data_IF_982318528299
#
_entry.id   IF_982318528299
#
_cell.length_a   1.000
_cell.length_b   1.000
_cell.length_c   1.000
_cell.angle_alpha   90.00
_cell.angle_beta   90.00
_cell.angle_gamma   90.00
#
_symmetry.space_group_name_H-M   'P 1'
#
loop_
_entity.id
_entity.type
_entity.pdbx_description
1 polymer ?
#
# COMPACT_ATOMS: atom_id res chain seq x y z
N UNK A 1 -29.70 14.81 -17.56
CA UNK A 1 -29.96 14.90 -15.96
C UNK A 1 -29.71 13.64 -15.70
N UNK A 2 -29.06 13.22 -15.11
CA UNK A 2 -29.13 11.85 -14.03
C UNK A 2 -29.15 12.35 -12.61
N UNK A 3 -30.36 11.43 -11.97
CA UNK A 3 -30.52 12.18 -10.57
C UNK A 3 -29.59 10.54 -9.59
N UNK A 4 -28.54 11.05 -9.22
CA UNK A 4 -27.96 10.11 -8.21
C UNK A 4 -28.69 10.18 -6.66
N UNK A 5 -29.18 8.92 -6.57
CA UNK A 5 -29.83 8.91 -5.43
C UNK A 5 -28.49 8.36 -3.94
N UNK A 6 -28.29 9.09 -3.19
CA UNK A 6 -27.43 9.04 -1.98
C UNK A 6 -28.39 7.94 -1.06
N UNK A 7 -27.80 6.90 -0.82
CA UNK A 7 -28.24 6.23 0.67
C UNK A 7 -27.70 5.78 1.42
N UNK A 8 -27.62 6.96 2.95
CA UNK A 8 -27.04 6.60 4.27
C UNK A 8 -27.24 5.89 5.25
N UNK A 9 -27.09 4.83 5.38
CA UNK A 9 -27.56 3.84 6.85
C UNK A 9 -26.54 4.05 7.53
N UNK A 10 -26.54 5.30 9.01
CA UNK A 10 -25.99 5.18 10.08
C UNK A 10 -25.92 4.24 11.22
N UNK A 11 -25.10 2.95 11.46
CA UNK A 11 -25.39 1.83 12.20
C UNK A 11 -24.25 1.81 13.14
N UNK A 12 -25.10 2.41 14.39
CA UNK A 12 -23.91 2.81 16.11
C UNK A 12 -23.70 1.57 16.44
N UNK A 13 -22.97 0.77 16.81
CA UNK A 13 -22.72 0.05 17.87
C UNK A 13 -21.72 0.18 18.78
N UNK A 14 -21.82 0.37 20.10
CA UNK A 14 -21.32 0.45 20.80
C UNK A 14 -20.63 -0.91 21.85
N UNK A 15 -19.25 -1.33 21.68
CA UNK A 15 -19.01 -2.41 22.92
C UNK A 15 -17.60 -1.99 23.04
N UNK A 16 -17.67 -1.08 24.35
CA UNK A 16 -15.88 -1.34 25.31
C UNK A 16 -15.50 -2.60 25.98
N UNK A 17 -14.07 -2.45 24.79
CA UNK A 17 -13.46 -3.64 25.36
C UNK A 17 -12.20 -2.72 25.71
N UNK A 18 -11.61 -3.11 27.14
CA UNK A 18 -10.11 -2.11 27.52
C UNK A 18 -9.49 -3.24 26.64
N UNK A 19 -8.26 -2.97 25.90
CA UNK A 19 -7.21 -3.44 25.51
C UNK A 19 -6.05 -3.46 26.78
N UNK A 20 -5.20 -4.29 26.48
CA UNK A 20 -4.18 -4.49 28.01
C UNK A 20 -3.06 -4.46 26.59
N UNK A 21 -2.95 -3.79 26.04
CA UNK A 21 -1.76 -3.44 25.14
C UNK A 21 -0.65 -2.27 25.69
N UNK A 22 0.05 -2.19 26.24
CA UNK A 22 0.97 -1.59 26.95
C UNK A 22 2.61 -2.18 26.45
N UNK A 23 2.56 -3.51 26.32
CA UNK A 23 3.67 -3.90 26.63
C UNK A 23 4.84 -4.16 25.16
N UNK A 24 3.40 -4.27 24.22
CA UNK A 24 3.91 -5.40 22.88
C UNK A 24 4.58 -3.76 21.94
N UNK A 25 4.57 -2.73 22.22
CA UNK A 25 5.02 -1.25 21.33
C UNK A 25 6.63 -1.46 21.49
N UNK A 26 7.01 -1.80 22.52
CA UNK A 26 8.57 -1.90 23.22
C UNK A 26 9.68 -2.67 22.04
N UNK A 27 8.91 -3.43 21.93
CA UNK A 27 9.91 -4.41 21.19
C UNK A 27 10.27 -3.79 19.95
N UNK A 28 9.80 -3.06 18.88
CA UNK A 28 9.75 -2.99 18.21
C UNK A 28 10.29 -1.30 18.00
N UNK A 29 10.39 -0.87 19.20
CA UNK A 29 11.13 0.34 19.09
C UNK A 29 12.89 0.63 19.02
N UNK A 30 13.52 0.50 18.05
CA UNK A 30 14.86 0.28 17.72
C UNK A 30 14.92 1.74 18.43
N UNK A 31 16.14 1.53 19.88
CA UNK A 31 16.54 2.85 20.19
C UNK A 31 17.13 3.95 19.24
N UNK A 32 16.59 5.01 18.41
CA UNK A 32 16.61 5.78 17.55
C UNK A 32 17.92 6.40 17.82
N UNK A 33 19.06 6.03 18.48
CA UNK A 33 20.49 6.07 18.84
C UNK A 33 21.45 5.99 17.35
N UNK A 34 21.16 5.81 16.23
CA UNK A 34 21.74 5.12 15.64
C UNK A 34 21.55 6.32 14.26
N UNK A 35 23.11 7.05 14.29
CA UNK A 35 22.84 8.29 13.63
C UNK A 35 22.86 8.65 11.92
N UNK A 36 22.31 7.99 11.19
CA UNK A 36 21.95 7.77 9.75
C UNK A 36 20.96 8.73 9.04
N UNK A 37 19.94 8.73 9.40
CA UNK A 37 19.05 9.16 8.43
C UNK A 37 18.08 10.42 9.90
N UNK A 38 18.29 11.93 8.83
CA UNK A 38 17.22 13.10 9.71
C UNK A 38 15.79 12.90 9.26
N UNK A 39 15.31 13.55 10.29
CA UNK A 39 13.36 13.60 9.84
C UNK A 39 13.56 14.25 8.85
N UNK A 40 14.31 14.86 8.47
CA UNK A 40 13.88 15.80 7.23
C UNK A 40 14.57 15.19 5.88
N UNK A 41 15.67 14.33 6.43
CA UNK A 41 15.86 13.28 4.80
C UNK A 41 15.10 12.37 4.60
N UNK A 42 14.61 11.61 5.83
CA UNK A 42 13.08 10.29 5.45
C UNK A 42 12.02 11.19 4.67
N UNK A 43 11.52 12.23 5.26
CA UNK A 43 10.35 13.23 4.82
C UNK A 43 10.75 13.38 3.34
N UNK A 44 11.98 14.31 3.23
CA UNK A 44 12.28 14.06 1.37
C UNK A 44 12.49 12.81 0.61
N UNK A 45 12.84 11.64 0.88
CA UNK A 45 12.68 10.92 0.15
C UNK A 45 11.65 10.58 -0.14
N UNK A 46 10.52 10.45 0.98
CA UNK A 46 9.26 9.65 0.42
C UNK A 46 8.19 10.22 0.04
N UNK A 47 8.50 12.00 -0.24
CA UNK A 47 8.25 12.73 -0.97
C UNK A 47 8.48 12.50 -2.71
N UNK A 48 10.07 12.53 -2.58
CA UNK A 48 10.28 12.11 -4.46
C UNK A 48 9.67 11.10 -4.34
N UNK A 49 9.95 9.36 -3.76
CA UNK A 49 8.91 8.26 -4.32
C UNK A 49 7.63 8.30 -4.23
N UNK A 50 7.23 9.42 -3.70
CA UNK A 50 5.62 9.60 -3.99
C UNK A 50 5.39 10.00 -5.04
N UNK A 51 6.49 11.38 -5.44
CA UNK A 51 5.92 11.76 -6.85
C UNK A 51 6.61 10.95 -7.90
N UNK A 52 7.37 9.92 -7.70
CA UNK A 52 8.08 9.11 -8.87
C UNK A 52 6.93 7.85 -9.36
N UNK A 53 6.07 6.95 -7.83
CA UNK A 53 4.96 6.64 -8.27
C UNK A 53 3.89 6.94 -8.48
N UNK A 54 3.37 8.25 -8.70
CA UNK A 54 2.50 9.21 -8.94
C UNK A 54 2.53 9.38 -10.54
N UNK A 55 3.59 9.49 -10.88
CA UNK A 55 3.85 9.51 -11.88
C UNK A 55 3.63 8.28 -13.46
N UNK A 56 4.13 7.05 -12.73
CA UNK A 56 3.23 5.98 -13.62
C UNK A 56 1.37 5.87 -13.28
N UNK A 57 0.87 5.60 -14.27
CA UNK A 57 -0.11 5.26 -14.19
C UNK A 57 -0.95 4.05 -13.97
N UNK A 58 -1.34 3.59 -12.94
CA UNK A 58 -1.65 2.51 -12.41
C UNK A 58 -3.47 2.35 -12.30
N UNK A 59 -4.01 3.04 -13.10
CA UNK A 59 -5.62 3.19 -13.32
C UNK A 59 -6.35 2.04 -13.34
N UNK A 60 -7.24 1.43 -12.43
CA UNK A 60 -8.15 0.33 -12.85
C UNK A 60 -9.80 0.53 -12.91
N UNK A 61 -10.24 0.47 -14.26
CA UNK A 61 -9.55 0.59 -14.88
C UNK A 61 -8.96 1.01 -15.63
N UNK A 62 -7.69 0.90 -16.47
CA UNK A 62 -6.78 1.79 -17.45
C UNK A 62 -5.28 0.98 -17.54
N UNK A 63 -4.39 1.25 -17.20
CA UNK A 63 -3.04 0.96 -17.67
C UNK A 63 -3.02 -0.28 -16.13
N UNK A 64 -3.57 -0.54 -15.54
CA UNK A 64 -3.34 -1.62 -14.38
C UNK A 64 -1.76 -1.28 -13.64
N UNK A 65 -1.43 -2.69 -12.46
CA UNK A 65 -0.44 -2.39 -11.87
C UNK A 65 0.76 -2.87 -12.39
N UNK A 66 0.96 -3.38 -13.95
CA UNK A 66 2.35 -4.04 -14.52
C UNK A 66 3.34 -3.35 -14.56
N UNK A 67 3.71 -1.75 -14.55
CA UNK A 67 4.34 -0.67 -14.74
C UNK A 67 4.88 -0.17 -13.37
N UNK A 68 4.12 -0.17 -12.48
CA UNK A 68 4.25 0.30 -11.13
C UNK A 68 4.72 -0.97 -10.53
N UNK A 69 4.54 -1.70 -10.37
CA UNK A 69 4.59 -3.05 -9.80
C UNK A 69 6.33 -3.64 -10.36
N UNK A 70 6.75 -3.36 -11.33
CA UNK A 70 7.57 -3.25 -12.00
C UNK A 70 9.07 -2.65 -11.30
N UNK A 71 8.44 -1.13 -11.12
CA UNK A 71 9.22 -0.07 -10.79
C UNK A 71 9.95 -0.70 -9.48
N UNK A 72 8.54 -0.64 -8.94
CA UNK A 72 8.44 -1.54 -7.33
C UNK A 72 9.70 -2.55 -7.54
N UNK A 73 9.64 -2.99 -7.86
CA UNK A 73 10.21 -4.61 -7.91
C UNK A 73 11.72 -4.15 -8.27
N UNK A 74 12.00 -3.47 -9.12
CA UNK A 74 13.88 -3.06 -9.77
C UNK A 74 14.20 -2.26 -8.53
N UNK A 75 13.40 -1.01 -8.26
CA UNK A 75 13.62 -0.11 -6.83
C UNK A 75 13.99 -1.20 -5.38
N UNK A 76 12.92 -1.89 -5.27
CA UNK A 76 13.58 -3.05 -3.94
C UNK A 76 14.58 -4.23 -4.26
N UNK A 77 14.80 -4.55 -5.45
CA UNK A 77 16.20 -5.06 -5.99
C UNK A 77 17.44 -4.45 -5.41
N UNK A 78 17.51 -2.78 -6.08
CA UNK A 78 18.71 -2.31 -6.16
C UNK A 78 18.57 -1.62 -4.40
N UNK A 79 17.84 -1.27 -3.80
CA UNK A 79 17.88 -0.68 -2.13
C UNK A 79 18.34 -2.36 -1.35
N UNK A 80 17.78 -3.40 -1.78
CA UNK A 80 18.59 -4.86 -0.92
C UNK A 80 20.16 -5.04 -1.63
N UNK A 81 20.75 -4.72 -3.06
CA UNK A 81 21.93 -5.37 -3.57
C UNK A 81 22.68 -4.04 -2.96
N UNK A 82 22.48 -3.20 -2.86
CA UNK A 82 22.92 -1.84 -2.04
C UNK A 82 23.43 -1.36 -0.63
N UNK A 83 22.18 -2.10 -0.01
CA UNK A 83 22.34 -1.67 1.71
C UNK A 83 22.41 -2.77 1.98
N UNK A 84 21.96 -4.17 2.07
CA UNK A 84 21.56 -4.95 3.07
C UNK A 84 22.52 -5.93 3.70
N UNK A 85 24.23 -6.05 2.46
CA UNK A 85 25.55 -6.44 2.88
C UNK A 85 25.42 -7.75 3.19
N UNK A 86 25.86 -8.62 3.58
CA UNK A 86 25.94 -10.29 3.40
C UNK A 86 24.62 -11.02 3.45
N UNK A 87 23.52 -9.90 4.12
CA UNK A 87 22.54 -10.49 4.47
C UNK A 87 21.61 -10.71 2.96
N UNK A 88 21.73 -9.97 2.24
CA UNK A 88 21.21 -9.98 1.04
C UNK A 88 20.13 -10.73 0.03
N UNK A 89 21.32 -12.70 0.77
CA UNK A 89 20.68 -13.95 -0.30
C UNK A 89 19.50 -14.21 1.26
N UNK A 90 19.58 -13.14 2.00
CA UNK A 90 18.17 -13.54 2.82
C UNK A 90 17.25 -12.94 3.09
N UNK A 91 17.21 -11.99 2.09
CA UNK A 91 15.98 -11.32 1.97
C UNK A 91 15.45 -12.10 0.77
N UNK A 92 14.40 -11.78 0.84
CA UNK A 92 12.66 -12.45 -0.25
C UNK A 92 12.22 -11.00 -1.17
N UNK A 93 12.52 -11.50 -2.19
CA UNK A 93 11.48 -10.01 -3.37
C UNK A 93 11.24 -11.53 -3.86
N UNK A 94 9.49 -11.38 -4.09
CA UNK A 94 8.61 -12.41 -4.85
C UNK A 94 7.60 -11.82 -5.72
N UNK A 95 7.73 -11.84 -6.97
CA UNK A 95 6.47 -11.69 -7.67
C UNK A 95 5.44 -12.56 -8.01
N UNK A 96 4.18 -12.47 -7.72
CA UNK A 96 3.28 -13.31 -7.67
C UNK A 96 2.25 -13.06 -8.66
N UNK A 97 1.93 -13.59 -9.41
CA UNK A 97 0.52 -13.38 -10.39
C UNK A 97 -0.76 -13.46 -10.30
N UNK A 98 -1.25 -12.84 -9.64
CA UNK A 98 -3.02 -13.10 -9.18
C UNK A 98 -3.68 -13.05 -10.65
N UNK A 99 -3.70 -12.18 -11.83
CA UNK A 99 -4.65 -11.87 -12.88
C UNK A 99 -3.56 -11.53 -14.32
N UNK A 100 -3.87 -12.61 -15.23
CA UNK A 100 -3.15 -11.85 -16.34
C UNK A 100 -2.15 -11.00 -16.45
N UNK A 101 -0.84 -10.73 -16.21
CA UNK A 101 0.00 -9.54 -16.67
C UNK A 101 -0.26 -8.88 -15.42
N UNK A 102 -0.71 -9.04 -13.93
CA UNK A 102 -0.96 -8.52 -12.96
C UNK A 102 -0.78 -9.21 -11.35
N UNK A 103 0.70 -8.30 -11.22
CA UNK A 103 1.40 -9.33 -10.01
C UNK A 103 1.26 -8.44 -8.73
N UNK A 104 0.92 -9.19 -7.40
CA UNK A 104 1.33 -9.29 -6.54
C UNK A 104 3.01 -8.91 -6.24
N UNK A 105 3.55 -8.06 -5.33
CA UNK A 105 4.59 -8.35 -4.62
C UNK A 105 5.09 -8.22 -3.05
N UNK A 106 6.33 -9.36 -3.40
CA UNK A 106 6.37 -9.27 -1.52
C UNK A 106 7.63 -9.16 -1.00
N UNK A 107 8.62 -7.70 -0.40
CA UNK A 107 9.76 -8.46 0.33
C UNK A 107 9.29 -8.83 1.63
N UNK A 108 10.62 -9.39 1.85
CA UNK A 108 10.77 -9.77 3.55
C UNK A 108 12.03 -10.19 3.83
N UNK A 109 12.04 -9.49 5.04
CA UNK A 109 13.52 -9.18 5.99
C UNK A 109 12.83 -10.74 6.75
N UNK A 110 13.43 -11.95 6.40
CA UNK A 110 13.45 -13.05 8.20
C UNK A 110 13.87 -12.15 9.36
N UNK A 111 13.05 -13.07 10.41
CA UNK A 111 13.59 -12.67 12.07
C UNK A 111 14.49 -13.89 12.51
N UNK A 112 15.43 -13.24 13.68
CA UNK A 112 15.93 -14.02 14.07
C UNK A 112 15.37 -15.20 14.76
N UNK A 113 14.26 -15.14 14.90
CA UNK A 113 13.76 -16.37 16.04
C UNK A 113 13.06 -17.36 14.82
N UNK A 114 13.24 -18.75 15.61
CA UNK A 114 13.33 -19.71 15.16
C UNK A 114 11.95 -20.24 14.14
N UNK A 115 10.49 -19.37 14.41
CA UNK A 115 9.15 -19.57 13.86
C UNK A 115 8.00 -20.08 14.81
N UNK A 116 7.15 -19.59 14.78
CA UNK A 116 6.81 -19.16 13.62
C UNK A 116 6.48 -17.68 14.48
N UNK A 117 7.11 -17.16 14.95
CA UNK A 117 7.03 -15.49 15.02
C UNK A 117 6.50 -14.72 14.01
N UNK A 118 5.32 -13.61 14.62
CA UNK A 118 4.24 -12.49 14.04
C UNK A 118 5.53 -11.68 13.47
N UNK A 119 5.22 -11.54 12.06
CA UNK A 119 5.55 -10.64 11.63
C UNK A 119 4.69 -9.54 11.55
N UNK A 120 5.51 -8.30 11.45
CA UNK A 120 5.41 -6.69 10.86
C UNK A 120 4.95 -7.03 9.40
N UNK A 121 3.80 -6.41 8.59
CA UNK A 121 3.53 -6.61 7.37
C UNK A 121 2.66 -5.20 7.08
N UNK A 122 3.67 -4.68 5.82
CA UNK A 122 2.90 -3.65 5.77
C UNK A 122 2.05 -4.03 4.51
N UNK A 123 0.83 -4.02 4.11
CA UNK A 123 -0.24 -3.93 2.73
C UNK A 123 -0.52 -2.50 2.52
N UNK A 124 -0.17 -2.99 0.92
CA UNK A 124 -0.44 -1.54 0.24
C UNK A 124 -0.89 -1.97 -1.39
N UNK A 125 -2.04 -0.92 -1.40
CA UNK A 125 -2.03 -1.17 -2.98
C UNK A 125 -1.60 -0.42 -4.11
N UNK A 126 -1.68 -1.08 -5.11
CA UNK A 126 -0.46 -0.37 -6.31
C UNK A 126 -1.51 0.15 -7.12
N UNK A 127 -2.35 -0.21 -7.50
CA UNK A 127 -3.83 0.34 -8.52
C UNK A 127 -4.04 1.89 -7.87
N UNK A 128 -5.33 2.55 -8.70
CA UNK A 128 -5.87 3.70 -8.24
C UNK A 128 -6.79 3.66 -8.83
N UNK A 129 -8.04 4.29 -8.95
CA UNK A 129 -9.20 4.25 -9.55
C UNK A 129 -8.84 5.14 -11.00
N UNK A 130 -9.91 5.19 -11.73
CA UNK A 130 -9.48 6.00 -13.19
C UNK A 130 -8.60 7.50 -12.99
N UNK A 131 -8.24 8.06 -13.80
CA UNK A 131 -7.66 9.25 -13.87
C UNK A 131 -8.43 10.36 -13.59
N UNK A 132 -9.57 10.29 -14.43
CA UNK A 132 -10.73 10.92 -13.92
C UNK A 132 -10.38 12.47 -15.18
N UNK A 133 -11.89 13.11 -15.12
CA UNK A 133 -11.75 14.79 -15.83
C UNK A 133 -11.57 15.80 -14.72
N UNK A 134 -11.28 16.97 -15.19
CA UNK A 134 -11.26 17.75 -14.30
C UNK A 134 -10.00 18.19 -13.57
N UNK A 135 -8.93 17.99 -14.24
CA UNK A 135 -7.50 18.05 -13.79
C UNK A 135 -6.91 19.50 -14.58
N UNK A 136 -6.52 20.48 -13.70
CA UNK A 136 -5.63 21.39 -14.06
C UNK A 136 -4.48 21.29 -14.97
N UNK A 137 -4.35 22.42 -15.71
CA UNK A 137 -3.01 22.32 -16.57
C UNK A 137 -1.78 22.72 -15.67
N UNK A 138 -1.73 22.97 -14.53
CA UNK A 138 -0.76 23.31 -13.78
C UNK A 138 -0.38 21.94 -12.80
N UNK A 139 -1.49 21.41 -12.76
CA UNK A 139 -1.75 19.96 -11.70
C UNK A 139 -2.21 18.80 -12.13
N UNK A 140 -1.77 18.41 -13.33
CA UNK A 140 -2.30 17.27 -14.36
C UNK A 140 -2.30 15.73 -13.26
N UNK A 141 -3.14 15.08 -14.04
CA UNK A 141 -3.18 13.40 -13.17
C UNK A 141 -2.20 12.98 -12.73
N UNK A 142 -0.94 12.46 -13.54
CA UNK A 142 0.51 12.39 -13.50
C UNK A 142 1.30 13.41 -13.24
N UNK A 143 1.02 14.60 -13.29
CA UNK A 143 1.91 15.87 -12.74
C UNK A 143 3.24 15.07 -11.29
N UNK A 144 2.89 15.14 -10.40
CA UNK A 144 3.30 14.63 -9.25
C UNK A 144 3.74 16.24 -8.96
N UNK A 145 3.22 17.26 -9.12
CA UNK A 145 3.16 18.88 -8.67
C UNK A 145 3.14 19.03 -7.38
N UNK A 146 4.09 19.72 -6.73
CA UNK A 146 4.18 19.88 -5.51
C UNK A 146 4.13 21.78 -5.44
N UNK A 147 2.69 22.09 -5.01
CA UNK A 147 1.93 23.25 -4.98
C UNK A 147 1.88 23.47 -3.49
N UNK A 148 2.33 24.56 -2.92
CA UNK A 148 1.63 25.13 -1.51
C UNK A 148 1.90 23.98 -0.41
N UNK A 149 2.90 23.57 -0.12
CA UNK A 149 3.42 22.43 0.21
C UNK A 149 2.94 20.94 0.48
N UNK A 150 1.44 20.62 -0.65
CA UNK A 150 0.89 19.84 -0.98
C UNK A 150 1.58 18.87 -2.72
N UNK A 151 1.52 17.51 -2.29
CA UNK A 151 1.65 17.10 -3.45
C UNK A 151 0.33 16.73 -4.21
N UNK A 152 0.69 17.14 -5.62
CA UNK A 152 -1.21 16.67 -6.69
C UNK A 152 -0.56 15.70 -7.56
N UNK A 153 -1.89 14.86 -7.66
CA UNK A 153 -1.84 13.27 -8.81
C UNK A 153 -2.49 12.44 -8.65
N UNK A 154 -3.35 11.56 -9.43
CA UNK A 154 -3.60 10.74 -9.25
C UNK A 154 -3.34 9.71 -8.32
N UNK A 155 -3.80 9.27 -6.84
CA UNK A 155 -2.98 7.71 -5.89
C UNK A 155 -2.04 9.04 -5.05
N UNK A 156 -1.82 10.04 -5.47
CA UNK A 156 -0.91 11.03 -4.52
C UNK A 156 -1.31 10.31 -2.84
N UNK A 157 -2.69 10.26 -2.73
CA UNK A 157 -3.13 10.12 -1.26
C UNK A 157 -3.71 8.87 -1.24
N UNK A 158 -3.99 8.27 -2.07
CA UNK A 158 -5.16 6.88 -2.28
C UNK A 158 -4.19 5.87 -3.28
N UNK A 159 -3.63 4.93 -2.44
CA UNK A 159 -2.41 5.31 -1.73
C UNK A 159 -1.12 4.81 -1.95
N UNK A 160 -0.87 5.89 -3.28
CA UNK A 160 1.06 5.80 -3.34
C UNK A 160 1.52 6.72 -2.06
N UNK A 161 1.20 7.52 -1.42
CA UNK A 161 2.04 8.00 -0.46
C UNK A 161 2.20 7.18 0.79
N UNK A 162 1.12 6.22 1.16
CA UNK A 162 1.26 5.03 1.94
C UNK A 162 2.12 4.14 1.89
N UNK A 163 1.82 3.72 0.15
CA UNK A 163 3.11 3.16 -0.40
C UNK A 163 4.54 3.47 -0.09
N UNK A 164 4.63 4.43 -0.78
CA UNK A 164 6.31 5.02 -0.54
C UNK A 164 6.50 5.58 0.73
N UNK A 165 5.65 5.85 2.23
CA UNK A 165 6.37 5.43 3.86
C UNK A 165 6.66 4.18 3.43
N UNK A 166 4.87 3.22 3.37
CA UNK A 166 6.46 1.68 3.43
C UNK A 166 7.29 1.15 3.13
N UNK A 167 7.36 1.37 1.72
CA UNK A 167 8.66 1.08 1.06
C UNK A 167 9.98 2.22 1.42
N UNK A 168 10.06 3.01 1.85
CA UNK A 168 10.74 3.80 2.78
C UNK A 168 11.42 2.84 3.90
N UNK A 169 10.45 2.64 4.70
CA UNK A 169 10.63 1.81 6.63
C UNK A 169 11.56 0.64 5.99
N UNK A 170 10.86 0.30 4.82
CA UNK A 170 11.72 -1.45 4.18
C UNK A 170 13.07 -1.52 3.72
N UNK A 171 13.20 -0.03 3.48
CA UNK A 171 14.47 0.29 3.02
C UNK A 171 15.19 0.69 4.18
N UNK A 172 15.03 0.74 5.48
CA UNK A 172 15.63 1.70 6.45
C UNK A 172 15.77 0.18 7.15
N UNK A 173 14.22 -0.74 6.85
CA UNK A 173 15.30 -2.01 7.59
C UNK A 173 16.20 -2.84 7.34
N UNK A 174 16.18 -2.37 5.85
CA UNK A 174 17.32 -3.07 4.79
C UNK A 174 18.76 -2.64 5.02
N UNK A 175 18.51 -1.44 5.44
CA UNK A 175 20.13 -0.91 5.46
C UNK A 175 20.38 -1.20 7.50
N UNK A 176 19.53 -1.17 7.82
CA UNK A 176 19.71 -1.57 9.77
C UNK A 176 20.36 -3.05 9.36
N UNK A 177 19.62 -3.38 8.96
CA UNK A 177 20.39 -5.10 8.46
C UNK A 177 21.80 -5.25 8.08
N UNK A 178 21.84 -4.51 7.18
CA UNK A 178 23.27 -4.71 6.76
C UNK A 178 24.46 -3.78 7.15
N UNK A 179 24.10 -2.65 7.64
CA UNK A 179 25.44 -1.94 9.13
C UNK A 179 25.29 -2.62 10.20
N UNK A 180 24.33 -3.39 10.75
CA UNK A 180 24.41 -4.17 12.06
C UNK A 180 24.83 -5.91 11.65
N UNK A 181 24.86 -6.23 10.16
CA UNK A 181 25.46 -7.72 9.91
C UNK A 181 24.10 -8.76 10.99
N UNK A 182 22.86 -7.93 11.51
CA UNK A 182 22.00 -8.76 12.37
C UNK A 182 19.99 -8.95 11.92
N UNK A 183 19.66 -9.88 11.77
CA UNK A 183 18.27 -9.58 11.77
C UNK A 183 17.79 -9.39 12.81
N UNK A 184 16.25 -8.13 12.31
CA UNK A 184 15.60 -7.88 13.43
C UNK A 184 14.85 -9.15 13.94
N UNK A 185 14.54 -8.96 15.27
CA UNK A 185 14.25 -9.79 16.26
C UNK A 185 12.50 -11.00 15.50
N UNK A 186 12.10 -10.14 14.41
CA UNK A 186 10.92 -10.69 14.07
C UNK A 186 10.77 -10.14 12.34
N UNK A 187 10.07 -11.25 11.58
CA UNK A 187 9.85 -11.01 10.47
C UNK A 187 9.92 -9.20 9.88
N UNK A 188 10.21 -8.87 8.65
CA UNK A 188 9.32 -7.60 8.73
C UNK A 188 8.79 -7.43 6.87
N UNK A 189 8.06 -7.31 6.62
CA UNK A 189 7.12 -7.60 5.37
C UNK A 189 6.79 -6.96 4.85
N UNK A 190 6.90 -6.28 3.46
CA UNK A 190 6.07 -5.58 2.64
C UNK A 190 5.53 -6.58 1.79
N UNK A 191 4.14 -5.82 1.18
CA UNK A 191 3.15 -6.30 0.42
C UNK A 191 2.83 -5.48 -0.35
N UNK A 192 3.11 -5.54 -2.29
CA UNK A 192 2.40 -4.60 -2.77
C UNK A 192 0.95 -5.13 -3.63
N UNK A 193 -0.43 -5.06 -3.37
CA UNK A 193 -0.84 -5.40 -3.82
C UNK A 193 -2.01 -4.92 -5.05
N UNK A 194 -2.33 -6.06 -5.74
CA UNK A 194 -3.37 -5.58 -6.90
C UNK A 194 -4.39 -5.47 -6.57
N UNK A 195 -5.71 -4.33 -7.60
CA UNK A 195 -6.97 -4.69 -7.61
C UNK A 195 -7.81 -4.45 -6.25
N UNK A 196 -7.14 -3.59 -5.21
CA UNK A 196 -7.87 -3.26 -4.46
C UNK A 196 -8.94 -2.53 -4.81
N UNK A 197 -9.32 -0.94 -5.35
CA UNK A 197 -9.79 -0.20 -6.14
C UNK A 197 -11.45 -0.79 -6.81
N UNK A 198 -11.23 -2.62 -7.02
CA UNK A 198 -12.57 -3.38 -7.56
C UNK A 198 -12.79 -4.36 -6.86
N UNK A 199 -12.12 -5.45 -6.61
CA UNK A 199 -12.29 -6.96 -5.92
C UNK A 199 -11.35 -7.16 -4.81
N UNK A 200 -10.59 -6.18 -4.70
CA UNK A 200 -9.59 -6.54 -3.89
C UNK A 200 -8.94 -8.14 -4.05
N UNK A 201 -8.96 -8.85 -4.95
CA UNK A 201 -8.02 -10.14 -5.28
C UNK A 201 -6.81 -10.28 -5.16
N UNK A 202 -6.12 -9.16 -5.00
CA UNK A 202 -4.70 -9.09 -4.85
C UNK A 202 -4.42 -9.32 -3.14
N UNK A 203 -5.33 -8.79 -2.27
CA UNK A 203 -4.88 -9.08 -0.98
C UNK A 203 -5.85 -11.04 -0.41
N UNK A 204 -6.28 -11.37 -1.46
CA UNK A 204 -7.55 -12.07 -1.27
C UNK A 204 -6.17 -13.56 -1.41
N UNK A 205 -5.30 -13.63 -2.67
CA UNK A 205 -4.14 -13.96 -3.27
C UNK A 205 -2.86 -14.01 -2.47
N UNK A 206 -2.21 -12.93 -1.45
CA UNK A 206 -1.43 -13.27 -0.33
C UNK A 206 -2.14 -13.49 0.91
N UNK A 207 -3.09 -14.09 1.41
CA UNK A 207 -3.59 -14.56 1.82
C UNK A 207 -3.52 -16.04 1.66
N UNK A 208 -4.31 -16.39 0.85
CA UNK A 208 -4.37 -17.97 0.00
C UNK A 208 -3.05 -17.94 -0.35
N UNK A 209 -2.01 -17.83 -0.50
CA UNK A 209 -0.30 -17.66 -0.50
C UNK A 209 0.29 -17.91 0.63
N UNK A 210 -0.35 -17.27 1.20
CA UNK A 210 0.47 -17.69 2.90
C UNK A 210 1.26 -16.58 3.37
N UNK A 211 1.44 -15.51 2.85
CA UNK A 211 2.06 -14.39 2.85
C UNK A 211 1.38 -13.36 4.69
N UNK A 212 0.10 -13.76 4.35
CA UNK A 212 0.11 -13.32 5.89
C UNK A 212 -0.69 -14.49 6.35
N UNK A 213 -0.06 -14.19 7.85
CA UNK A 213 -0.90 -15.39 8.94
C UNK A 213 -1.60 -14.51 10.08
N UNK A 214 -2.63 -15.41 10.52
CA UNK A 214 -3.30 -15.33 12.02
C UNK A 214 -2.83 -14.02 12.95
N UNK A 215 -1.48 -14.90 13.16
CA UNK A 215 -0.76 -14.06 14.42
C UNK A 215 -0.08 -12.85 13.85
N UNK A 216 -0.23 -12.26 12.49
CA UNK A 216 1.15 -11.28 12.27
C UNK A 216 0.24 -9.75 12.07
N UNK A 217 1.18 -8.97 12.61
CA UNK A 217 0.51 -7.93 12.96
C UNK A 217 0.38 -6.79 11.24
N UNK A 218 -0.68 -6.22 10.99
CA UNK A 218 -0.63 -5.79 9.63
C UNK A 218 -1.22 -4.49 9.88
N UNK A 219 -0.34 -3.73 8.82
CA UNK A 219 -0.42 -2.07 8.46
C UNK A 219 -0.38 -1.89 7.14
N UNK A 220 -2.30 -1.55 7.32
CA UNK A 220 -2.72 -1.13 5.65
C UNK A 220 -1.85 0.83 6.09
N UNK A 221 -1.35 1.44 4.72
CA UNK A 221 -0.91 2.57 4.59
C UNK A 221 -2.05 3.23 4.41
N UNK A 222 -3.49 2.90 4.37
CA UNK A 222 -4.45 3.81 3.44
C UNK A 222 -4.59 5.63 4.40
N UNK A 223 -5.07 6.20 3.52
CA UNK A 223 -5.19 7.53 4.29
C UNK A 223 -6.28 7.66 5.05
N UNK A 224 -6.35 8.09 6.11
CA UNK A 224 -6.68 8.08 7.31
C UNK A 224 -6.66 9.34 8.42
N UNK A 225 -6.30 10.75 7.79
CA UNK A 225 -6.18 11.76 8.14
C UNK A 225 -5.43 11.40 9.32
N UNK A 226 -4.01 10.98 9.85
CA UNK A 226 -3.24 10.32 10.28
C UNK A 226 -4.26 9.87 11.64
N UNK A 227 -5.42 8.89 11.73
CA UNK A 227 -5.98 8.23 12.50
C UNK A 227 -5.65 7.06 12.60
N UNK A 228 -4.77 6.17 13.51
CA UNK A 228 -5.36 4.52 13.91
C UNK A 228 -6.56 3.96 13.37
N UNK A 229 -7.05 3.59 13.01
CA UNK A 229 -8.30 2.75 12.40
C UNK A 229 -7.96 1.62 12.72
N UNK A 230 -9.37 0.28 13.25
CA UNK A 230 -8.80 -0.93 13.93
C UNK A 230 -9.84 -1.83 13.18
N UNK A 231 -10.93 -1.18 12.11
CA UNK A 231 -11.91 -2.11 11.22
C UNK A 231 -12.14 -0.82 10.40
N UNK A 232 -12.62 -1.56 9.55
CA UNK A 232 -12.79 -0.67 7.74
C UNK A 232 -14.70 -1.34 7.60
N UNK A 233 -15.15 -0.50 6.88
CA UNK A 233 -16.13 -0.68 6.09
C UNK A 233 -16.40 -1.88 4.72
N UNK A 234 -17.50 -2.76 5.00
CA UNK A 234 -17.71 -3.22 3.96
C UNK A 234 -18.24 -2.86 3.06
N UNK A 235 -17.73 -3.14 1.85
CA UNK A 235 -18.05 -2.32 0.38
C UNK A 235 -19.07 -4.14 -0.47
N UNK A 236 -20.39 -3.39 -1.03
CA UNK A 236 -20.84 -4.26 -1.91
C UNK A 236 -21.37 -3.57 -2.95
N UNK A 237 -20.97 -4.04 -4.27
CA UNK A 237 -21.29 -3.94 -5.81
C UNK A 237 -22.50 -4.10 -6.17
N UNK A 238 -23.64 -3.88 -6.91
CA UNK A 238 -24.44 -4.24 -7.53
C UNK A 238 -24.71 -3.64 -9.30
N UNK A 239 -24.62 -4.70 -9.67
CA UNK A 239 -25.41 -4.43 -11.54
C UNK A 239 -26.21 -4.33 -11.59
N UNK A 240 -27.37 -3.27 -12.03
CA UNK A 240 -28.57 -3.54 -12.19
C UNK A 240 -28.88 -3.33 -13.79
N UNK A 241 -29.09 -4.64 -14.27
CA UNK A 241 -29.82 -4.28 -16.04
C UNK A 241 -31.31 -4.32 -16.35
N UNK A 242 -31.20 -3.58 -17.05
CA UNK A 242 -32.78 -2.88 -17.32
C UNK A 242 -32.91 -3.43 -18.68
N UNK A 243 -33.74 -4.54 -19.12
CA UNK A 243 -34.15 -4.60 -20.73
C UNK A 243 -35.39 -4.31 -20.94
N UNK A 244 -34.92 -3.43 -21.76
CA UNK A 244 -36.31 -2.92 -22.74
C UNK A 244 -36.54 -2.80 -24.00
N UNK A 245 -37.36 -2.46 -24.33
CA UNK A 245 -37.73 -2.37 -26.22
C UNK A 245 -36.89 -0.85 -26.55
N UNK A 246 -36.60 -0.64 -27.87
CA UNK A 246 -35.99 0.77 -28.15
C UNK A 246 -37.15 1.44 -29.16
N UNK A 247 -37.64 2.43 -28.68
CA UNK A 247 -38.76 2.99 -28.87
C UNK A 247 -38.37 4.52 -29.29
N UNK A 248 -38.95 5.00 -29.85
CA UNK A 248 -39.23 6.68 -30.38
C UNK A 248 -38.87 8.03 -28.60
N UNK A 249 -38.17 9.17 -28.39
CA UNK A 249 -38.72 9.39 -27.15
C UNK A 249 -39.95 10.38 -27.36
N UNK A 250 -40.39 10.53 -28.43
CA UNK A 250 -41.65 10.92 -28.01
C UNK A 250 -42.89 10.28 -28.31
N UNK A 251 -42.86 8.80 -28.16
CA UNK A 251 -43.63 7.87 -28.34
C UNK A 251 -42.97 6.16 -27.61
N UNK A 252 -42.97 6.29 -26.29
CA UNK A 252 -42.00 5.50 -25.53
C UNK A 252 -42.83 4.20 -25.61
#
# INVERSE_FOLDING_TARGET
MGSSVRCSARCSVRRRNRCRSRRLVSDYMIDRRSDNVTAEEGDRRTWELTGQLVQIDSSDPGAYEGQIEQWIYEWFTKEIEEKAGALKNQIELVQREVMPGRFNLMARIPGKEQAPAPALVYICHMDTVMLGEGWEEETPALGAVVKEGRLYGRGACDMKSGLACAMSAFSDMVELTGSTGELPARPFVFIGTVDEEDFMRGVESAIRDGWVGREDWILDTEPTDGQIQVAHKGRTWFELTIQGITAHASNP
#
